data_IF_759794971782
#
_entry.id   IF_759794971782
#
_cell.length_a   1.000
_cell.length_b   1.000
_cell.length_c   1.000
_cell.angle_alpha   90.00
_cell.angle_beta   90.00
_cell.angle_gamma   90.00
#
_symmetry.space_group_name_H-M   'P 1'
#
loop_
_entity.id
_entity.type
_entity.pdbx_description
1 polymer ?
#
# COMPACT_ATOMS: atom_id res chain seq x y z
N UNK A 1 -4.75 7.35 -3.80
CA UNK A 1 -4.31 6.01 -3.11
C UNK A 1 -3.84 6.72 -1.55
N UNK A 2 -3.70 7.46 -0.58
CA UNK A 2 -4.18 7.91 0.32
C UNK A 2 -5.52 7.68 1.27
N UNK A 3 -6.37 7.74 0.86
CA UNK A 3 -7.43 7.21 1.65
C UNK A 3 -6.99 5.40 1.51
N UNK A 4 -6.62 4.66 0.64
CA UNK A 4 -6.79 3.36 0.46
C UNK A 4 -5.68 3.13 1.69
N UNK A 5 -4.52 3.52 1.89
CA UNK A 5 -3.38 3.53 2.87
C UNK A 5 -4.15 3.19 4.56
N UNK A 6 -4.81 4.87 4.52
CA UNK A 6 -5.15 4.99 5.75
C UNK A 6 -6.32 3.85 6.29
N UNK A 7 -7.28 3.45 4.99
CA UNK A 7 -7.92 2.11 5.49
C UNK A 7 -7.30 1.06 5.45
N UNK A 8 -6.31 0.99 5.00
CA UNK A 8 -5.41 -0.58 5.88
C UNK A 8 -5.02 -0.52 6.76
N UNK A 9 -4.42 0.68 7.11
CA UNK A 9 -4.15 1.45 8.71
C UNK A 9 -4.75 0.91 9.37
N UNK A 10 -5.92 1.45 9.86
CA UNK A 10 -7.11 1.45 10.50
C UNK A 10 -7.72 0.07 10.60
N UNK A 11 -8.00 -0.70 9.48
CA UNK A 11 -8.38 -2.00 9.85
C UNK A 11 -7.36 -2.84 10.26
N UNK A 12 -6.22 -3.03 10.35
CA UNK A 12 -4.91 -3.52 10.69
C UNK A 12 -4.60 -2.84 12.69
N UNK A 13 -4.99 -2.34 12.67
CA UNK A 13 -4.70 -1.25 13.86
C UNK A 13 -6.01 -2.10 14.70
N UNK A 14 -7.23 -1.94 14.00
CA UNK A 14 -8.58 -1.80 14.99
C UNK A 14 -8.48 -3.81 15.22
N UNK A 15 -8.36 -4.26 14.09
CA UNK A 15 -8.01 -5.78 14.34
C UNK A 15 -6.84 -6.01 15.50
N UNK A 16 -6.21 -5.69 15.88
CA UNK A 16 -5.10 -5.86 16.77
C UNK A 16 -4.71 -5.01 17.91
N UNK A 17 -5.59 -4.03 18.11
CA UNK A 17 -5.36 -3.18 18.99
C UNK A 17 -5.37 -3.63 19.97
N UNK A 18 -5.57 -4.67 20.80
CA UNK A 18 -5.24 -5.21 21.56
C UNK A 18 -3.89 -5.57 22.07
N UNK A 19 -3.66 -6.24 21.11
CA UNK A 19 -2.13 -6.97 21.18
C UNK A 19 -1.10 -5.84 20.82
N UNK A 20 -1.65 -4.77 20.28
CA UNK A 20 -1.09 -3.26 20.17
C UNK A 20 -0.59 -2.84 21.91
N UNK A 21 -1.55 -3.04 22.47
CA UNK A 21 -1.28 -2.22 23.73
C UNK A 21 -0.80 -3.11 24.69
N UNK A 22 -0.82 -4.37 24.49
CA UNK A 22 0.09 -5.25 25.32
C UNK A 22 1.79 -5.71 24.85
N UNK A 23 1.72 -4.75 23.52
CA UNK A 23 2.99 -4.66 23.10
C UNK A 23 3.41 -5.80 22.27
N UNK A 24 2.43 -6.61 22.00
CA UNK A 24 2.37 -8.29 21.22
C UNK A 24 2.03 -8.46 19.98
N UNK A 25 1.82 -6.88 19.01
CA UNK A 25 1.51 -6.97 18.26
C UNK A 25 2.53 -7.82 17.12
N UNK A 26 2.28 -8.26 15.88
CA UNK A 26 3.18 -9.05 14.82
C UNK A 26 2.55 -8.12 13.23
N UNK A 27 3.62 -7.88 12.93
CA UNK A 27 3.27 -7.49 11.30
C UNK A 27 2.80 -8.67 10.33
N UNK A 28 1.27 -8.21 9.88
CA UNK A 28 0.76 -9.49 9.21
C UNK A 28 1.64 -9.29 8.14
N UNK A 29 1.96 -11.21 7.40
CA UNK A 29 2.79 -11.37 6.72
C UNK A 29 2.74 -10.43 5.29
N UNK A 30 3.66 -10.99 4.35
CA UNK A 30 4.06 -10.09 2.98
C UNK A 30 3.05 -10.33 2.44
N UNK A 31 2.72 -11.45 2.18
CA UNK A 31 1.67 -12.23 1.54
C UNK A 31 0.00 -11.91 1.90
N UNK A 32 -0.37 -11.74 3.43
CA UNK A 32 -1.31 -11.33 4.01
C UNK A 32 -1.56 -9.91 3.67
N UNK A 33 -0.80 -8.98 3.70
CA UNK A 33 -0.84 -7.88 3.54
C UNK A 33 -1.32 -7.07 1.76
N UNK A 34 -0.34 -7.69 1.07
CA UNK A 34 -0.54 -7.75 -0.01
C UNK A 34 -1.86 -8.31 -0.52
N UNK A 35 -2.46 -9.12 -0.32
CA UNK A 35 -4.02 -9.39 -0.49
C UNK A 35 -4.91 -8.43 0.28
N UNK A 36 -4.42 -8.05 1.02
CA UNK A 36 -5.60 -6.59 1.69
C UNK A 36 -5.49 -5.64 0.72
N UNK A 37 -4.35 -5.52 0.43
CA UNK A 37 -4.10 -3.91 -0.25
C UNK A 37 -4.68 -4.46 -1.88
N UNK A 38 -4.47 -5.77 -2.04
CA UNK A 38 -5.27 -5.96 -3.51
C UNK A 38 -7.05 -6.24 -3.81
N UNK A 39 -7.51 -6.06 -2.30
CA UNK A 39 -8.73 -6.68 -2.48
C UNK A 39 -9.74 -5.19 -2.24
N UNK A 40 -8.95 -3.90 -1.62
CA UNK A 40 -9.38 -2.61 -1.83
C UNK A 40 -9.02 -2.00 -3.10
N UNK A 41 -8.29 -2.08 -3.33
CA UNK A 41 -7.51 -1.49 -4.84
C UNK A 41 -8.02 -1.33 -5.81
N UNK A 42 -7.84 -0.49 -6.16
CA UNK A 42 -8.77 -0.63 -8.07
C UNK A 42 -7.44 -0.18 -8.39
N UNK A 43 -7.00 -0.83 -9.56
CA UNK A 43 -5.78 -0.38 -10.52
C UNK A 43 -6.04 -0.07 -11.44
N UNK A 44 -6.08 1.35 -11.76
CA UNK A 44 -6.09 2.38 -12.85
C UNK A 44 -4.90 2.59 -13.92
N UNK A 45 -5.21 2.31 -15.19
CA UNK A 45 -4.19 2.17 -15.82
C UNK A 45 -4.25 3.18 -17.12
N UNK A 46 -4.37 4.17 -17.26
CA UNK A 46 -4.23 4.89 -18.63
C UNK A 46 -3.86 4.42 -20.26
N UNK A 47 -4.42 3.25 -20.70
CA UNK A 47 -4.20 2.92 -21.81
C UNK A 47 -4.00 4.43 -23.14
N UNK A 48 -5.11 4.76 -23.25
CA UNK A 48 -5.25 5.86 -24.31
C UNK A 48 -4.34 6.48 -24.69
N UNK A 49 -3.25 7.03 -23.20
CA UNK A 49 -2.25 7.80 -22.69
C UNK A 49 -0.95 7.01 -23.20
N UNK A 50 -0.94 6.18 -22.66
CA UNK A 50 0.60 4.93 -23.21
C UNK A 50 0.69 4.45 -24.41
N UNK A 51 -0.48 4.09 -25.12
CA UNK A 51 -0.65 3.93 -26.48
C UNK A 51 -0.66 5.21 -27.24
N UNK A 52 -1.04 6.04 -26.91
CA UNK A 52 -1.15 7.19 -27.64
C UNK A 52 0.69 7.53 -28.02
N UNK A 53 1.55 8.03 -26.60
CA UNK A 53 3.26 7.92 -26.39
C UNK A 53 3.48 6.78 -27.20
N UNK A 54 3.39 5.90 -27.10
CA UNK A 54 4.34 4.88 -28.21
C UNK A 54 4.28 4.73 -29.40
N UNK A 55 3.25 5.18 -29.57
CA UNK A 55 2.51 5.68 -31.07
C UNK A 55 3.42 6.49 -32.05
N UNK A 56 3.31 7.61 -31.17
CA UNK A 56 4.03 8.58 -31.48
C UNK A 56 5.80 8.80 -31.06
N UNK A 57 6.43 7.84 -30.13
CA UNK A 57 8.00 7.55 -30.05
C UNK A 57 8.75 6.25 -31.15
N UNK A 58 7.23 6.09 -31.52
CA UNK A 58 7.77 4.28 -32.43
C UNK A 58 6.73 4.53 -33.31
N UNK A 59 6.97 5.36 -34.41
CA UNK A 59 5.91 5.45 -35.49
C UNK A 59 5.88 4.37 -36.53
N UNK A 60 7.55 3.61 -36.67
CA UNK A 60 7.72 2.49 -37.44
C UNK A 60 6.90 1.17 -36.58
N UNK A 61 6.55 0.99 -35.82
CA UNK A 61 5.63 0.11 -34.67
C UNK A 61 4.90 -0.27 -35.44
N UNK A 62 3.93 -2.10 -35.91
CA UNK A 62 3.19 -2.55 -35.73
C UNK A 62 1.83 -2.37 -34.68
N UNK A 63 1.10 -2.55 -34.99
CA UNK A 63 -0.13 -2.65 -33.72
C UNK A 63 -0.01 -3.49 -32.72
N UNK A 64 0.65 -5.13 -33.81
CA UNK A 64 0.43 -5.79 -32.75
C UNK A 64 2.36 -5.78 -31.81
N UNK A 65 3.25 -4.92 -32.38
CA UNK A 65 4.32 -4.86 -31.14
C UNK A 65 4.03 -3.64 -30.00
N UNK A 66 2.70 -2.47 -30.40
CA UNK A 66 2.16 -1.76 -29.24
C UNK A 66 1.74 -2.33 -28.64
N UNK A 67 0.69 -3.47 -29.01
CA UNK A 67 0.09 -3.99 -27.83
C UNK A 67 0.88 -5.08 -27.12
N UNK A 68 1.78 -5.51 -27.34
CA UNK A 68 2.42 -6.47 -27.08
C UNK A 68 3.57 -5.54 -25.80
N UNK A 69 3.80 -4.76 -26.16
CA UNK A 69 4.60 -3.67 -24.91
C UNK A 69 3.40 -3.11 -23.86
N UNK A 70 2.34 -2.69 -24.29
CA UNK A 70 1.17 -1.90 -23.23
C UNK A 70 1.18 -3.50 -22.34
N UNK A 71 1.00 -4.68 -22.90
CA UNK A 71 1.21 -5.37 -21.73
C UNK A 71 2.31 -5.70 -20.79
N UNK A 72 3.41 -5.62 -21.24
CA UNK A 72 4.28 -5.56 -20.69
C UNK A 72 4.38 -4.40 -19.71
N UNK A 73 4.09 -2.70 -20.08
CA UNK A 73 3.64 -1.66 -19.41
C UNK A 73 2.82 -2.05 -18.15
N UNK A 74 1.41 -2.20 -18.73
CA UNK A 74 0.56 -2.45 -17.93
C UNK A 74 0.88 -3.16 -16.56
N UNK A 75 1.27 -4.34 -17.15
CA UNK A 75 2.18 -5.37 -15.67
C UNK A 75 3.05 -4.85 -14.81
N UNK A 76 4.16 -4.18 -15.38
CA UNK A 76 5.47 -3.55 -14.61
C UNK A 76 4.36 -2.63 -13.61
N UNK A 77 3.68 -1.50 -14.52
CA UNK A 77 2.81 -0.57 -13.96
C UNK A 77 2.11 -1.03 -12.38
N UNK A 78 1.23 -2.03 -12.63
CA UNK A 78 0.86 -2.94 -11.25
C UNK A 78 1.99 -3.57 -10.54
N UNK A 79 2.81 -3.53 -10.86
CA UNK A 79 3.91 -4.50 -9.92
C UNK A 79 4.59 -3.46 -9.25
N UNK A 80 4.68 -2.10 -9.85
CA UNK A 80 5.72 -0.95 -9.35
C UNK A 80 4.64 0.07 -7.91
N UNK A 81 3.43 -0.12 -8.38
CA UNK A 81 2.32 0.67 -7.69
C UNK A 81 1.66 -0.17 -6.63
N UNK A 82 1.64 -1.38 -6.77
CA UNK A 82 1.77 -2.48 -5.38
C UNK A 82 2.65 -2.50 -4.71
N UNK A 83 4.18 -2.36 -4.77
CA UNK A 83 4.83 -2.48 -4.10
C UNK A 83 5.37 -1.29 -3.48
N UNK A 84 5.09 -0.38 -4.24
CA UNK A 84 4.80 1.34 -3.29
C UNK A 84 3.81 1.28 -2.38
N UNK A 85 2.82 0.68 -3.17
CA UNK A 85 1.40 0.82 -1.72
C UNK A 85 1.91 -0.11 -0.63
N UNK A 86 2.35 -1.15 -0.87
CA UNK A 86 2.63 -2.23 0.43
C UNK A 86 4.15 -1.52 1.30
N UNK A 87 4.89 -1.12 0.70
CA UNK A 87 6.04 -0.31 1.54
C UNK A 87 5.12 1.05 1.90
N UNK A 88 4.41 1.71 1.43
CA UNK A 88 3.70 2.91 2.69
C UNK A 88 2.25 2.15 3.50
N UNK A 89 2.23 1.26 3.09
CA UNK A 89 1.11 0.99 4.26
C UNK A 89 2.05 -0.04 5.27
N UNK A 90 3.38 -0.18 5.28
CA UNK A 90 3.60 -1.14 6.27
C UNK A 90 4.48 0.07 7.33
N UNK A 91 5.11 1.12 6.40
CA UNK A 91 5.44 2.21 7.25
C UNK A 91 4.27 3.12 7.64
N UNK A 92 3.28 3.11 7.39
CA UNK A 92 2.09 4.26 8.37
C UNK A 92 1.84 2.88 9.21
N UNK A 93 1.67 1.38 9.22
CA UNK A 93 1.34 0.65 10.37
C UNK A 93 2.33 0.76 11.19
N UNK A 94 3.52 1.09 11.18
CA UNK A 94 4.95 1.19 12.00
C UNK A 94 4.38 2.47 12.75
N UNK A 95 4.39 3.50 12.28
CA UNK A 95 4.54 5.13 12.84
C UNK A 95 3.02 5.10 13.44
N UNK A 96 2.07 4.18 13.25
CA UNK A 96 0.83 4.05 13.93
C UNK A 96 0.80 3.55 15.28
N UNK A 97 1.69 2.93 15.24
CA UNK A 97 2.06 1.51 16.31
C UNK A 97 2.78 2.42 17.42
N UNK A 98 3.93 2.96 17.22
CA UNK A 98 4.84 4.44 17.52
C UNK A 98 3.83 5.32 18.61
N UNK A 99 3.01 5.85 17.82
CA UNK A 99 2.20 6.76 18.28
C UNK A 99 1.23 6.32 19.04
N UNK A 100 1.09 4.83 18.98
CA UNK A 100 -0.54 4.29 19.87
C UNK A 100 0.45 4.28 21.34
N UNK A 101 1.88 3.61 21.45
CA UNK A 101 2.74 2.99 22.61
C UNK A 101 2.98 4.59 23.24
N UNK A 102 3.36 5.24 22.72
CA UNK A 102 4.02 6.56 23.35
C UNK A 102 2.47 7.10 24.09
N UNK A 103 1.07 7.23 23.08
CA UNK A 103 0.39 7.55 24.15
C UNK A 103 -0.17 6.81 25.25
N UNK A 104 -0.22 6.00 25.39
CA UNK A 104 0.34 4.77 26.40
C UNK A 104 1.36 4.99 27.47
N UNK A 105 2.31 5.15 27.47
CA UNK A 105 3.46 5.24 28.01
C UNK A 105 2.82 6.80 28.68
N UNK A 106 2.96 7.45 28.30
CA UNK A 106 2.33 8.99 28.70
C UNK A 106 1.04 8.88 29.62
N UNK A 107 -0.21 8.15 29.14
CA UNK A 107 -1.27 7.94 30.16
C UNK A 107 -0.34 7.32 31.29
N UNK A 108 0.51 6.20 31.40
CA UNK A 108 0.61 5.35 31.99
C UNK A 108 1.56 6.09 33.69
N UNK A 109 2.45 7.14 32.72
CA UNK A 109 2.71 8.19 33.86
C UNK A 109 1.83 9.15 34.52
N UNK A 110 1.19 9.43 33.84
CA UNK A 110 -0.12 10.76 34.18
C UNK A 110 -0.89 9.98 35.30
N UNK A 111 -1.63 8.80 35.71
CA UNK A 111 -2.27 8.28 35.93
C UNK A 111 -2.26 6.99 37.02
N UNK A 112 -0.93 6.13 36.56
CA UNK A 112 -0.67 5.21 37.77
C UNK A 112 0.67 5.52 38.07
N UNK A 113 1.49 6.10 38.14
CA UNK A 113 3.02 6.72 38.42
C UNK A 113 2.81 8.06 39.24
N UNK A 114 1.59 8.50 39.15
CA UNK A 114 1.43 10.27 39.90
C UNK A 114 0.64 9.47 41.11
#
# INVERSE_FOLDING_TARGET
>A
MENLIRQCVSLIIRQDFYKILLNEFKMPSASDLTAFIEEIWIFEFNEFEVESNLKLTHPEWSEERIREEMKKIRHSTYENQLKTMYNTVVKSIEQAIDNIQDEVKMIKKKYIDS
#
